data_IF_213102503115
#
_entry.id   IF_213102503115
#
_cell.length_a   1.000
_cell.length_b   1.000
_cell.length_c   1.000
_cell.angle_alpha   90.00
_cell.angle_beta   90.00
_cell.angle_gamma   90.00
#
_symmetry.space_group_name_H-M   'P 1'
#
loop_
_entity.id
_entity.type
_entity.pdbx_description
1 polymer ?
#
# COMPACT_ATOMS: atom_id res chain seq x y z
N UNK A 1 11.71 -11.87 -10.27
CA UNK A 1 12.37 -11.34 -9.22
C UNK A 1 11.36 -10.32 -8.60
N UNK A 2 11.88 -10.04 -6.92
CA UNK A 2 10.71 -9.27 -6.37
C UNK A 2 11.38 -7.43 -6.93
N UNK A 3 10.98 -6.80 -8.06
CA UNK A 3 11.70 -5.43 -7.89
C UNK A 3 10.88 -4.29 -6.85
N UNK A 4 11.90 -3.95 -6.45
CA UNK A 4 11.35 -3.06 -5.51
C UNK A 4 11.27 -2.16 -6.37
N UNK A 5 9.61 -0.87 -5.82
CA UNK A 5 8.89 -0.05 -6.28
C UNK A 5 9.86 0.96 -6.82
N UNK A 6 9.74 1.43 -7.49
CA UNK A 6 10.62 3.08 -7.68
C UNK A 6 10.28 3.86 -7.17
N UNK A 7 8.65 3.90 -6.29
CA UNK A 7 8.52 4.71 -5.27
C UNK A 7 9.40 4.69 -3.98
N UNK A 8 9.94 3.54 -3.88
CA UNK A 8 10.49 3.52 -2.11
C UNK A 8 11.71 4.00 -2.45
N UNK A 9 12.57 4.79 -3.57
CA UNK A 9 13.67 5.89 -3.23
C UNK A 9 12.92 7.01 -3.58
N UNK A 10 11.84 7.43 -3.50
CA UNK A 10 11.44 8.66 -3.68
C UNK A 10 11.99 9.43 -2.05
N UNK A 11 12.24 10.51 -2.41
CA UNK A 11 12.68 11.50 -0.96
C UNK A 11 11.36 11.48 -0.12
N UNK A 12 9.85 11.49 -0.43
CA UNK A 12 8.71 11.81 0.56
C UNK A 12 8.83 10.61 1.28
N UNK A 13 9.44 9.37 0.69
CA UNK A 13 9.10 8.11 1.67
C UNK A 13 11.25 8.17 2.77
N UNK A 14 12.06 9.00 2.39
CA UNK A 14 12.93 8.35 3.13
C UNK A 14 12.68 8.74 4.72
N UNK A 15 12.39 9.33 5.35
CA UNK A 15 11.78 8.87 6.31
C UNK A 15 11.22 8.07 7.08
N UNK A 16 11.04 6.82 5.89
CA UNK A 16 9.75 5.89 6.59
C UNK A 16 10.73 4.97 6.70
N UNK A 17 10.86 4.21 7.89
CA UNK A 17 11.63 2.74 7.95
C UNK A 17 11.74 2.02 7.10
N UNK A 18 12.18 1.33 6.37
CA UNK A 18 12.68 0.21 5.22
C UNK A 18 11.50 -0.60 5.41
N UNK A 19 11.18 -1.44 6.69
CA UNK A 19 10.63 -2.26 7.07
C UNK A 19 8.87 -2.17 6.86
N UNK A 20 8.60 -0.72 7.09
CA UNK A 20 7.40 -0.69 6.71
C UNK A 20 7.23 -0.19 4.91
N UNK A 21 8.28 0.32 4.42
CA UNK A 21 8.48 0.44 3.24
C UNK A 21 8.22 -0.97 2.40
N UNK A 22 8.86 -1.63 2.74
CA UNK A 22 8.66 -3.17 2.31
C UNK A 22 7.41 -3.48 2.25
N UNK A 23 7.13 -3.31 3.60
CA UNK A 23 5.74 -4.28 3.77
C UNK A 23 4.31 -3.21 2.82
N UNK A 24 4.46 -2.43 2.75
CA UNK A 24 3.55 -1.88 1.54
C UNK A 24 3.82 -2.03 0.11
N UNK A 25 5.20 -1.86 -0.20
CA UNK A 25 5.12 -2.35 -1.64
C UNK A 25 5.18 -4.02 -1.58
N UNK A 26 5.25 -4.93 -0.67
CA UNK A 26 4.38 -6.11 -0.80
C UNK A 26 3.10 -5.80 -0.83
N UNK A 27 2.56 -5.21 -0.22
CA UNK A 27 1.08 -4.91 -0.04
C UNK A 27 0.27 -4.79 -1.43
N UNK A 28 1.29 -3.73 -1.92
CA UNK A 28 0.51 -2.62 -3.52
C UNK A 28 0.90 -3.95 -4.47
N UNK A 29 1.83 -4.75 -4.63
CA UNK A 29 1.87 -5.82 -5.91
C UNK A 29 1.24 -6.71 -5.70
N UNK A 30 0.73 -7.51 -4.44
CA UNK A 30 0.29 -8.56 -3.99
C UNK A 30 -1.70 -8.04 -4.36
N UNK A 31 -1.78 -6.72 -4.05
CA UNK A 31 -3.21 -6.13 -3.77
C UNK A 31 -3.35 -6.17 -5.39
N UNK A 32 -2.52 -5.72 -6.14
CA UNK A 32 -2.98 -5.64 -7.76
C UNK A 32 -3.76 -7.03 -8.49
N UNK A 33 -4.56 -6.41 -8.97
CA UNK A 33 -5.75 -6.89 -9.40
C UNK A 33 -6.36 -8.13 -9.40
N UNK A 34 -6.47 -8.31 -8.01
CA UNK A 34 -6.87 -9.38 -6.95
C UNK A 34 -8.55 -8.94 -6.79
N UNK A 35 -9.35 -9.56 -6.63
CA UNK A 35 -10.77 -9.18 -6.36
C UNK A 35 -11.11 -8.73 -4.72
N UNK A 36 -12.12 -8.53 -4.41
CA UNK A 36 -12.29 -8.08 -2.92
C UNK A 36 -12.13 -9.64 -1.46
N UNK A 37 -12.55 -10.67 -2.04
CA UNK A 37 -12.56 -11.79 -1.61
C UNK A 37 -10.73 -12.27 -1.40
N UNK A 38 -9.79 -12.47 -2.60
CA UNK A 38 -8.82 -12.48 -2.12
C UNK A 38 -8.00 -11.47 -1.57
N UNK A 39 -7.97 -10.10 -1.93
CA UNK A 39 -7.98 -9.36 -0.92
C UNK A 39 -7.94 -9.32 0.42
N UNK A 40 -9.32 -9.99 0.83
CA UNK A 40 -8.91 -10.27 2.26
C UNK A 40 -8.47 -10.89 2.77
N UNK A 41 -8.38 -12.44 2.13
CA UNK A 41 -7.36 -13.82 2.19
C UNK A 41 -5.79 -13.13 2.11
N UNK A 42 -5.79 -12.29 1.63
CA UNK A 42 -4.16 -11.45 1.37
C UNK A 42 -3.70 -10.95 2.53
N UNK A 43 -4.99 -9.45 3.06
CA UNK A 43 -4.59 -8.72 4.08
C UNK A 43 -4.13 -9.33 5.32
N UNK A 44 -5.17 -10.40 6.09
CA UNK A 44 -5.87 -10.71 7.04
C UNK A 44 -4.61 -11.21 7.66
N UNK A 45 -3.74 -12.10 7.17
CA UNK A 45 -1.88 -12.78 7.24
C UNK A 45 -0.89 -12.00 7.53
N UNK A 46 -1.37 -10.51 6.16
CA UNK A 46 -0.14 -9.21 6.46
C UNK A 46 -0.28 -8.40 7.70
N UNK A 47 -2.22 -8.32 8.05
CA UNK A 47 -2.04 -7.13 9.34
C UNK A 47 -1.98 -8.07 10.54
N UNK A 48 -1.65 -9.55 10.36
CA UNK A 48 -1.30 -10.19 11.48
C UNK A 48 0.30 -9.93 11.55
N UNK A 49 1.02 -10.06 10.54
CA UNK A 49 2.30 -9.92 10.79
C UNK A 49 2.74 -8.58 11.31
N UNK A 50 1.61 -7.86 10.50
CA UNK A 50 2.24 -6.00 10.87
C UNK A 50 1.78 -5.79 12.59
N UNK A 51 1.19 -6.34 12.97
CA UNK A 51 0.78 -6.48 14.43
C UNK A 51 1.68 -7.20 14.97
N UNK A 52 2.18 -8.24 14.92
CA UNK A 52 3.25 -9.17 15.15
C UNK A 52 4.87 -8.43 15.18
N UNK A 53 4.89 -7.15 13.81
CA UNK A 53 6.11 -6.71 13.92
C UNK A 53 5.90 -5.44 14.50
N UNK A 54 4.91 -4.79 15.35
CA UNK A 54 4.62 -3.51 15.80
C UNK A 54 4.81 -2.93 14.67
N UNK A 55 4.21 -2.61 13.60
CA UNK A 55 4.16 -1.67 12.18
C UNK A 55 3.16 -0.79 12.56
N UNK A 56 3.12 0.29 13.34
CA UNK A 56 2.06 1.22 13.03
C UNK A 56 2.87 2.37 12.22
N UNK A 57 1.79 2.72 11.12
CA UNK A 57 2.20 3.77 10.41
C UNK A 57 1.15 5.14 11.09
N UNK A 58 2.17 6.11 11.11
CA UNK A 58 1.48 7.22 11.24
C UNK A 58 0.77 7.86 10.41
N UNK A 59 -0.14 8.78 10.44
CA UNK A 59 -0.68 9.54 9.43
C UNK A 59 -0.08 10.35 8.00
N UNK A 60 1.31 11.13 8.73
CA UNK A 60 2.15 11.40 7.64
C UNK A 60 2.84 10.05 7.29
N UNK A 61 3.64 9.10 7.57
CA UNK A 61 4.18 8.23 6.84
C UNK A 61 3.27 7.61 5.55
N UNK A 62 1.76 7.47 5.84
CA UNK A 62 0.85 7.05 4.78
C UNK A 62 0.50 7.96 4.08
N UNK A 63 0.23 9.24 4.33
CA UNK A 63 -0.13 10.24 3.01
C UNK A 63 1.50 10.16 2.20
N UNK A 64 2.91 9.95 2.56
CA UNK A 64 3.56 10.57 2.16
C UNK A 64 4.20 9.16 1.48
N UNK A 65 4.03 7.90 1.67
CA UNK A 65 3.81 6.34 0.89
C UNK A 65 2.84 6.76 -0.06
N UNK A 66 1.54 6.88 0.18
CA UNK A 66 0.39 7.42 -1.12
C UNK A 66 1.19 8.26 -1.95
N UNK A 67 1.43 9.45 -1.32
CA UNK A 67 1.78 10.45 -2.43
C UNK A 67 3.16 10.01 -3.71
N UNK A 68 3.76 8.97 -2.96
CA UNK A 68 5.20 8.77 -3.71
C UNK A 68 4.69 7.30 -4.92
N UNK A 69 3.82 6.35 -4.00
CA UNK A 69 3.05 5.52 -4.73
C UNK A 69 2.60 5.89 -6.15
N UNK A 70 1.61 7.04 -5.82
CA UNK A 70 0.61 7.89 -7.14
C UNK A 70 1.57 8.68 -8.02
N UNK A 71 2.59 9.01 -7.39
CA UNK A 71 3.61 10.26 -8.49
C UNK A 71 4.55 8.98 -9.48
N UNK A 72 5.03 7.68 -8.99
CA UNK A 72 5.51 6.34 -9.90
C UNK A 72 4.51 5.42 -10.62
N UNK A 73 3.51 5.19 -10.49
CA UNK A 73 1.99 4.44 -10.69
C UNK A 73 1.73 5.32 -12.01
N UNK A 74 1.21 3.99 -13.09
CA UNK A 74 0.79 4.98 -13.95
C UNK A 74 -0.89 5.25 -14.19
N UNK A 75 -1.06 5.90 -14.59
CA UNK A 75 -2.50 5.96 -14.98
C UNK A 75 -3.42 4.96 -14.77
N UNK A 76 -3.27 3.73 -15.03
CA UNK A 76 -3.71 2.56 -14.97
C UNK A 76 -4.07 2.42 -13.28
N UNK A 77 -3.00 2.24 -12.59
CA UNK A 77 -2.72 2.03 -11.24
C UNK A 77 -3.06 3.10 -10.67
N UNK A 78 -3.77 4.48 -11.07
CA UNK A 78 -3.91 5.32 -9.97
C UNK A 78 -5.59 5.14 -10.13
N UNK A 79 -6.07 4.88 -11.55
CA UNK A 79 -7.40 4.94 -11.70
C UNK A 79 -7.73 3.76 -10.74
N UNK A 80 -7.01 2.34 -10.54
CA UNK A 80 -7.32 0.97 -9.60
C UNK A 80 -7.01 1.56 -7.85
N UNK A 81 -6.18 2.68 -7.94
CA UNK A 81 -6.20 3.09 -6.54
C UNK A 81 -7.31 4.15 -5.97
N UNK A 82 -7.88 5.09 -6.56
CA UNK A 82 -8.81 6.25 -6.68
C UNK A 82 -10.16 4.87 -6.52
N UNK A 83 -10.53 3.95 -6.98
CA UNK A 83 -11.50 2.74 -7.01
C UNK A 83 -11.20 2.36 -5.51
N UNK A 84 -9.85 1.76 -5.44
CA UNK A 84 -10.14 1.16 -4.23
C UNK A 84 -10.70 2.42 -2.72
N UNK A 85 -10.59 3.30 -2.98
CA UNK A 85 -10.14 4.35 -1.86
C UNK A 85 -11.79 4.94 -1.88
N UNK A 86 -11.97 5.37 -2.40
CA UNK A 86 -13.50 5.55 -2.91
C UNK A 86 -14.51 4.48 -2.15
N UNK A 87 -14.35 3.26 -2.78
CA UNK A 87 -15.36 2.05 -2.26
C UNK A 87 -14.43 2.36 -0.84
N UNK A 88 -13.71 2.42 -0.06
CA UNK A 88 -13.21 2.43 1.29
C UNK A 88 -14.05 3.28 1.68
N UNK A 89 -14.57 4.23 1.73
CA UNK A 89 -14.63 5.61 2.21
C UNK A 89 -16.37 5.74 1.88
N UNK A 90 -16.87 4.73 0.93
CA UNK A 90 -18.41 4.40 1.31
C UNK A 90 -18.93 3.23 1.49
N UNK A 91 -18.59 2.35 2.44
CA UNK A 91 -19.24 1.10 2.44
C UNK A 91 -20.23 0.96 2.61
N UNK A 92 -21.02 0.15 1.90
CA UNK A 92 -22.51 0.32 1.01
C UNK A 92 -23.42 0.48 2.28
N UNK A 93 -24.30 1.31 1.99
CA UNK A 93 -25.44 1.53 3.37
C UNK A 93 -26.63 0.18 2.62
#
# INVERSE_FOLDING_TARGET
MSTMPEWMSDPLVSEIPEKKLRFLGEMFAQGQGKSQKEMMAFLMPMMKKAQKENLTFTPKEMSAAIAAIKKYSTEKELEQIDKILKKAEHPAS
#
